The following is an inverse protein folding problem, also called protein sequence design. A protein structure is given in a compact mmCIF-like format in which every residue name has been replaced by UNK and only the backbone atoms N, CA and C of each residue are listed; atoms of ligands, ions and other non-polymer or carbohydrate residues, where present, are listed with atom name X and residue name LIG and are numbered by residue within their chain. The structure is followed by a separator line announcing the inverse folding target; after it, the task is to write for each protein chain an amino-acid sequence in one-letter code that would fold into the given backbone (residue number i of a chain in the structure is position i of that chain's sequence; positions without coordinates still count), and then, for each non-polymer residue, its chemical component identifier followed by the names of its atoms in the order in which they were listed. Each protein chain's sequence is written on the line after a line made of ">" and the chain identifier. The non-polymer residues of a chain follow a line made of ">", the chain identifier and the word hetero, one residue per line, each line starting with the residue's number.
data_IF_336031789765
#
_entry.id   IF_336031789765
#
_cell.length_a   1.000
_cell.length_b   1.000
_cell.length_c   1.000
_cell.angle_alpha   90.00
_cell.angle_beta   90.00
_cell.angle_gamma   90.00
#
_symmetry.space_group_name_H-M   'P 1'
#
loop_
_entity.id
_entity.type
_entity.pdbx_description
1 polymer ?
#
# COMPACT_ATOMS: atom_id res chain seq x y z
N UNK A 1 -24.64 -12.25 -28.67
CA UNK A 1 -23.04 -12.58 -28.12
C UNK A 1 -23.09 -11.48 -26.95
N UNK A 2 -23.15 -11.83 -25.71
CA UNK A 2 -22.95 -11.45 -24.97
C UNK A 2 -21.24 -11.18 -23.88
N UNK A 3 -20.89 -9.80 -25.17
CA UNK A 3 -19.59 -9.02 -24.05
C UNK A 3 -19.53 -9.45 -22.12
N UNK A 4 -19.69 -10.15 -21.69
CA UNK A 4 -19.51 -9.92 -19.95
C UNK A 4 -18.17 -9.07 -19.98
N UNK A 5 -18.43 -7.63 -19.78
CA UNK A 5 -17.42 -7.02 -18.96
C UNK A 5 -16.99 -7.10 -17.75
N UNK A 6 -15.61 -7.74 -17.89
CA UNK A 6 -15.15 -8.37 -16.23
C UNK A 6 -14.67 -7.31 -15.74
N UNK A 7 -16.25 -6.80 -14.83
CA UNK A 7 -16.02 -5.88 -13.59
C UNK A 7 -15.20 -6.31 -12.48
N UNK A 8 -13.62 -5.44 -13.05
CA UNK A 8 -12.71 -5.48 -11.66
C UNK A 8 -13.11 -4.55 -10.93
N UNK A 9 -13.02 -4.78 -10.04
CA UNK A 9 -13.55 -3.50 -8.93
C UNK A 9 -12.13 -2.75 -9.29
N UNK A 10 -12.70 -1.44 -9.25
CA UNK A 10 -11.65 0.01 -9.91
C UNK A 10 -10.78 -0.02 -9.39
N UNK A 11 -10.96 -0.18 -7.64
CA UNK A 11 -9.64 0.24 -6.81
C UNK A 11 -8.70 -0.98 -6.73
N UNK A 12 -8.52 -2.21 -7.19
CA UNK A 12 -7.65 -3.41 -7.64
C UNK A 12 -6.89 -3.25 -9.24
N UNK A 13 -7.76 -2.31 -10.44
CA UNK A 13 -7.02 -2.54 -11.39
C UNK A 13 -6.14 -1.47 -11.05
N UNK A 14 -6.72 -0.15 -10.54
CA UNK A 14 -5.48 0.91 -10.22
C UNK A 14 -4.39 0.70 -9.60
N UNK A 15 -4.21 -1.05 -8.73
CA UNK A 15 -2.91 -1.00 -8.47
C UNK A 15 -2.17 -2.20 -9.07
N UNK A 16 -3.13 -3.09 -9.76
CA UNK A 16 -2.34 -4.41 -10.15
C UNK A 16 -2.05 -3.72 -11.88
N UNK A 17 -2.91 -3.69 -12.73
CA UNK A 17 -2.18 -2.99 -13.87
C UNK A 17 -1.16 -1.90 -13.80
N UNK A 18 -0.21 -1.10 -13.19
CA UNK A 18 0.65 -0.53 -13.08
C UNK A 18 1.92 -1.66 -13.07
N UNK A 19 1.85 -2.38 -11.76
CA UNK A 19 2.56 -3.93 -11.77
C UNK A 19 2.82 -4.29 -12.73
N UNK A 20 2.00 -4.56 -13.85
CA UNK A 20 1.76 -5.73 -15.40
C UNK A 20 2.44 -4.56 -15.95
N UNK A 21 2.08 -3.66 -16.06
CA UNK A 21 2.77 -2.85 -17.47
C UNK A 21 4.27 -2.80 -16.72
N UNK A 22 4.89 -2.26 -15.97
CA UNK A 22 6.19 -2.38 -15.59
C UNK A 22 7.03 -3.52 -15.39
N UNK A 23 6.27 -4.66 -15.62
CA UNK A 23 7.16 -5.90 -15.34
C UNK A 23 6.90 -6.29 -16.73
N UNK A 24 6.20 -6.14 -17.65
CA UNK A 24 5.87 -5.88 -19.64
C UNK A 24 7.00 -5.13 -19.86
N UNK A 25 7.49 -4.30 -19.50
CA UNK A 25 8.87 -3.35 -20.17
C UNK A 25 10.24 -4.20 -20.58
N UNK A 26 10.15 -5.15 -19.76
CA UNK A 26 11.28 -5.97 -19.71
C UNK A 26 11.28 -7.43 -20.61
N UNK A 27 10.22 -7.62 -20.42
CA UNK A 27 9.44 -9.18 -20.98
C UNK A 27 8.19 -9.67 -21.48
N UNK A 28 8.14 -10.15 -22.62
CA UNK A 28 7.09 -10.21 -23.49
C UNK A 28 5.91 -11.60 -22.33
N UNK A 29 6.57 -12.43 -21.68
CA UNK A 29 5.66 -13.19 -20.52
C UNK A 29 6.13 -12.75 -18.95
N UNK A 30 5.43 -12.68 -18.56
CA UNK A 30 5.22 -12.57 -16.93
C UNK A 30 4.93 -13.18 -15.89
N UNK A 31 5.71 -14.19 -14.87
CA UNK A 31 5.38 -15.21 -14.15
C UNK A 31 4.45 -14.32 -13.22
N UNK A 32 3.18 -15.22 -12.87
CA UNK A 32 2.59 -14.91 -11.35
C UNK A 32 3.29 -14.62 -10.07
N UNK A 33 4.75 -15.13 -10.20
CA UNK A 33 5.73 -14.87 -8.87
C UNK A 33 5.56 -14.21 -9.05
N UNK A 34 6.31 -13.02 -9.78
CA UNK A 34 6.53 -11.63 -9.72
C UNK A 34 5.82 -10.26 -9.71
N UNK A 35 4.49 -10.76 -9.80
CA UNK A 35 3.23 -10.03 -9.44
C UNK A 35 3.08 -10.32 -8.09
N UNK A 36 3.06 -11.33 -7.54
CA UNK A 36 2.44 -11.64 -6.15
C UNK A 36 3.66 -11.23 -5.26
N UNK A 37 5.18 -11.50 -5.49
CA UNK A 37 6.04 -10.64 -5.13
C UNK A 37 6.14 -9.16 -4.54
N UNK A 38 5.52 -8.48 -5.67
CA UNK A 38 5.69 -6.81 -5.88
C UNK A 38 4.26 -6.50 -4.88
N UNK A 39 3.28 -7.32 -5.08
CA UNK A 39 1.75 -7.10 -4.53
C UNK A 39 1.86 -7.85 -2.83
N UNK A 40 2.44 -8.51 -2.36
CA UNK A 40 2.43 -9.44 -1.76
C UNK A 40 2.11 -8.53 -0.14
N UNK A 41 2.52 -7.35 0.15
CA UNK A 41 1.91 -6.49 0.97
C UNK A 41 0.58 -6.15 0.73
N UNK A 42 0.11 -5.47 -0.40
CA UNK A 42 -0.88 -4.94 -0.71
C UNK A 42 -2.18 -6.16 -0.53
N UNK A 43 -2.12 -7.36 -0.82
CA UNK A 43 -2.57 -8.63 -0.80
C UNK A 43 -2.84 -8.85 0.76
N UNK A 44 -1.66 -9.01 1.53
CA UNK A 44 -1.71 -9.10 3.05
C UNK A 44 -2.84 -8.23 3.66
N UNK A 45 -2.76 -6.71 3.35
CA UNK A 45 -3.50 -5.61 3.84
C UNK A 45 -5.24 -6.17 3.50
N UNK A 46 -5.65 -6.13 2.08
CA UNK A 46 -6.66 -6.31 1.90
C UNK A 46 -7.11 -7.50 1.70
N UNK A 47 -6.56 -8.27 2.38
CA UNK A 47 -7.57 -9.98 2.49
C UNK A 47 -8.31 -10.30 3.80
N UNK A 48 -9.31 -10.39 3.90
CA UNK A 48 -10.15 -10.95 4.93
C UNK A 48 -8.68 -12.09 6.02
N UNK A 49 -8.92 -11.38 6.80
CA UNK A 49 -8.41 -12.64 8.19
C UNK A 49 -8.82 -13.38 8.25
N UNK A 50 -10.01 -14.08 7.77
CA UNK A 50 -11.12 -15.01 8.11
C UNK A 50 -10.64 -15.75 6.64
N UNK A 51 -10.78 -15.69 5.54
CA UNK A 51 -10.17 -16.06 4.24
C UNK A 51 -9.45 -17.01 4.05
N UNK A 52 -9.87 -18.29 3.64
CA UNK A 52 -9.49 -19.67 3.48
C UNK A 52 -8.06 -19.75 2.76
N UNK A 53 -7.00 -20.11 2.74
CA UNK A 53 -5.77 -20.36 1.87
C UNK A 53 -6.77 -20.59 -0.07
N UNK A 54 -7.69 -21.27 0.01
CA UNK A 54 -8.16 -21.40 -1.26
C UNK A 54 -8.42 -20.35 -1.57
N UNK A 55 -9.71 -19.54 -0.82
CA UNK A 55 -10.34 -18.37 -1.38
C UNK A 55 -9.35 -17.30 -1.87
N UNK A 56 -8.00 -17.07 -1.17
CA UNK A 56 -7.20 -15.95 -0.97
C UNK A 56 -6.50 -16.80 -2.68
N UNK A 57 -5.68 -17.62 -2.73
CA UNK A 57 -5.33 -18.54 -4.00
C UNK A 57 -6.17 -17.78 -5.64
N UNK A 58 -7.58 -18.30 -4.90
CA UNK A 58 -8.36 -18.42 -6.33
C UNK A 58 -8.74 -16.84 -6.59
N UNK A 59 -8.82 -15.94 -5.71
CA UNK A 59 -9.38 -14.58 -5.56
C UNK A 59 -8.42 -13.87 -6.33
N UNK A 60 -7.18 -13.72 -5.88
CA UNK A 60 -6.34 -13.06 -6.32
C UNK A 60 -5.71 -13.32 -7.55
N UNK A 61 -5.59 -14.76 -7.98
CA UNK A 61 -5.51 -15.42 -9.38
C UNK A 61 -6.32 -15.02 -10.13
N UNK A 62 -7.63 -14.80 -10.24
CA UNK A 62 -8.68 -14.31 -11.11
C UNK A 62 -8.43 -12.80 -11.17
N UNK A 63 -8.02 -12.02 -9.88
CA UNK A 63 -8.03 -10.42 -10.32
C UNK A 63 -6.95 -10.27 -11.42
N UNK A 64 -5.78 -10.87 -10.93
CA UNK A 64 -4.44 -11.12 -11.35
C UNK A 64 -4.77 -11.17 -13.55
N UNK A 65 -5.43 -12.18 -13.74
CA UNK A 65 -5.95 -12.45 -15.07
C UNK A 65 -6.62 -12.28 -15.80
N UNK A 66 -7.57 -10.99 -14.76
CA UNK A 66 -8.66 -10.17 -15.30
C UNK A 66 -7.54 -8.75 -15.72
N UNK A 67 -6.74 -8.52 -14.42
CA UNK A 67 -5.93 -7.65 -15.17
C UNK A 67 -4.82 -7.85 -16.47
N UNK A 68 -4.66 -8.78 -16.35
CA UNK A 68 -3.53 -8.83 -17.41
C UNK A 68 -4.31 -8.84 -19.00
N UNK A 69 -5.52 -9.45 -18.94
CA UNK A 69 -6.63 -9.17 -20.18
C UNK A 69 -6.78 -7.87 -20.31
N UNK A 70 -7.22 -7.35 -19.31
CA UNK A 70 -7.34 -5.89 -19.69
C UNK A 70 -5.85 -4.61 -19.85
N UNK A 71 -4.54 -5.74 -19.58
CA UNK A 71 -3.13 -4.68 -20.29
C UNK A 71 -2.93 -5.35 -21.33
N UNK A 72 -3.31 -6.79 -21.82
CA UNK A 72 -3.11 -7.27 -23.01
C UNK A 72 -1.48 -7.77 -22.70
N UNK A 73 -1.67 -8.02 -21.23
CA UNK A 73 -0.05 -8.97 -21.08
C UNK A 73 -0.10 -10.57 -20.76
N UNK A 74 0.61 -11.45 -21.35
CA UNK A 74 0.59 -12.53 -20.90
C UNK A 74 0.97 -13.00 -19.80
N UNK A 75 0.37 -13.70 -19.11
CA UNK A 75 0.67 -13.66 -17.35
C UNK A 75 0.61 -15.45 -17.49
N UNK A 76 1.80 -15.77 -16.97
CA UNK A 76 2.24 -17.63 -16.53
C UNK A 76 1.85 -17.97 -15.37
N UNK A 77 0.93 -18.58 -15.12
CA UNK A 77 0.59 -19.49 -13.84
C UNK A 77 1.49 -20.95 -13.52
N UNK A 78 2.70 -20.60 -14.09
CA UNK A 78 3.88 -21.75 -13.65
C UNK A 78 4.00 -21.52 -12.07
N UNK A 79 4.28 -22.83 -11.08
CA UNK A 79 4.71 -22.83 -9.67
C UNK A 79 4.62 -21.60 -9.08
N UNK A 80 3.52 -21.13 -8.63
CA UNK A 80 3.26 -19.81 -7.64
C UNK A 80 3.21 -20.39 -6.44
N UNK A 81 3.79 -19.84 -5.83
CA UNK A 81 4.23 -19.76 -3.89
C UNK A 81 3.42 -19.17 -3.62
N UNK A 82 2.23 -18.90 -3.01
CA UNK A 82 1.56 -18.46 -1.96
C UNK A 82 1.50 -18.24 -0.21
N UNK A 83 2.46 -19.31 -0.20
CA UNK A 83 3.07 -20.15 1.16
C UNK A 83 3.17 -18.53 2.12
N UNK A 84 4.54 -18.05 1.49
CA UNK A 84 4.76 -16.68 2.52
C UNK A 84 3.45 -15.65 2.41
N UNK A 85 2.69 -15.77 1.62
CA UNK A 85 1.65 -14.72 1.69
C UNK A 85 0.16 -15.42 2.76
N UNK A 86 0.00 -16.26 2.64
CA UNK A 86 -0.81 -16.63 3.60
C UNK A 86 -0.40 -16.95 4.73
N UNK A 87 0.79 -17.20 4.85
CA UNK A 87 0.97 -17.05 6.13
C UNK A 87 1.31 -15.76 6.73
N UNK A 88 1.63 -15.19 6.22
CA UNK A 88 1.33 -13.26 6.77
C UNK A 88 -0.33 -13.12 6.91
N UNK A 89 -1.10 -13.35 6.13
CA UNK A 89 -2.30 -13.02 6.17
C UNK A 89 -2.97 -13.33 7.78
N UNK A 90 -2.47 -15.17 8.28
CA UNK A 90 -2.70 -15.34 9.35
C UNK A 90 -1.99 -14.82 10.50
N UNK A 91 -1.20 -14.87 10.58
CA UNK A 91 -0.06 -13.95 11.53
C UNK A 91 -0.28 -12.89 11.80
N UNK A 92 -1.23 -12.14 10.86
CA UNK A 92 -1.97 -10.97 10.89
C UNK A 92 -2.95 -11.36 11.70
N UNK A 93 -3.70 -12.27 11.53
CA UNK A 93 -4.97 -12.22 12.12
C UNK A 93 -4.86 -12.88 13.99
N UNK A 94 -3.91 -13.70 13.61
CA UNK A 94 -3.55 -13.77 15.14
C UNK A 94 -2.78 -12.78 15.90
N UNK A 95 -1.88 -12.11 15.75
CA UNK A 95 -1.65 -10.98 16.35
C UNK A 95 -2.82 -10.11 16.53
N UNK A 96 -3.55 -9.87 15.89
CA UNK A 96 -5.18 -8.92 16.22
C UNK A 96 -5.50 -9.61 17.90
N UNK A 97 -5.54 -10.55 18.08
CA UNK A 97 -6.35 -11.63 19.10
C UNK A 97 -5.41 -11.54 20.26
N UNK A 98 -4.28 -11.45 20.60
CA UNK A 98 -3.24 -11.63 21.61
C UNK A 98 -2.55 -9.88 22.29
N UNK A 99 -3.75 -9.47 22.76
CA UNK A 99 -3.15 -8.17 23.34
C UNK A 99 -3.53 -8.58 24.83
N UNK A 100 -2.65 -9.79 25.24
CA UNK A 100 -2.74 -10.36 26.97
C UNK A 100 -0.95 -10.23 26.75
N UNK A 101 -0.96 -9.94 27.97
CA UNK A 101 0.65 -9.99 28.46
C UNK A 101 1.56 -11.03 28.28
N UNK A 102 2.73 -10.64 27.60
CA UNK A 102 4.14 -10.63 28.70
C UNK A 102 5.58 -9.94 28.18
N UNK A 103 6.22 -9.56 29.04
CA UNK A 103 7.11 -8.83 29.24
C UNK A 103 8.45 -10.25 29.18
N UNK A 104 9.31 -10.06 28.09
CA UNK A 104 10.46 -10.35 27.90
C UNK A 104 11.81 -9.82 27.16
N UNK A 105 12.72 -9.42 28.11
CA UNK A 105 14.20 -8.80 26.91
C UNK A 105 14.72 -9.91 26.12
N UNK A 106 15.36 -9.73 25.17
CA UNK A 106 16.76 -10.40 24.57
C UNK A 106 17.37 -8.75 23.96
N UNK A 107 18.26 -8.64 24.46
CA UNK A 107 19.52 -8.22 23.73
C UNK A 107 20.42 -9.04 22.83
N UNK A 108 20.74 -8.68 21.33
CA UNK A 108 21.80 -8.72 20.43
C UNK A 108 22.06 -8.30 19.26
N UNK A 109 23.17 -7.58 18.82
CA UNK A 109 23.17 -6.95 18.11
C UNK A 109 23.55 -7.74 16.21
N UNK A 110 23.01 -7.01 15.21
CA UNK A 110 23.28 -7.35 14.63
C UNK A 110 23.28 -6.09 13.03
N UNK A 111 24.46 -5.47 12.75
CA UNK A 111 24.74 -4.93 11.29
C UNK A 111 24.32 -5.39 10.25
N UNK A 112 23.40 -4.93 9.71
CA UNK A 112 22.97 -5.25 8.34
C UNK A 112 22.46 -4.34 7.82
N UNK A 113 23.30 -3.33 6.75
CA UNK A 113 22.70 -2.15 5.92
C UNK A 113 22.25 -2.74 4.94
N UNK A 114 20.78 -3.26 4.29
CA UNK A 114 19.68 -3.72 3.67
C UNK A 114 18.20 -2.84 3.51
N UNK A 115 18.14 -2.03 2.51
CA UNK A 115 17.32 -1.90 2.45
C UNK A 115 15.51 -1.99 1.92
N UNK A 116 15.43 -2.49 3.30
CA UNK A 116 13.85 -2.92 3.91
C UNK A 116 13.10 -1.86 4.22
N UNK A 117 12.38 -1.83 2.93
CA UNK A 117 11.32 -0.96 3.11
C UNK A 117 10.18 -1.65 4.38
N UNK A 118 10.43 -1.77 5.06
CA UNK A 118 9.47 -2.15 6.44
C UNK A 118 8.51 -1.63 6.69
N UNK A 119 7.50 -1.98 6.57
CA UNK A 119 5.80 -1.23 6.47
C UNK A 119 5.50 -1.47 7.70
N UNK A 120 6.26 -1.66 9.02
CA UNK A 120 6.39 -1.54 10.28
C UNK A 120 5.37 -0.06 9.99
N UNK A 121 4.46 0.71 11.28
CA UNK A 121 4.09 1.75 11.45
C UNK A 121 4.82 1.94 12.35
N UNK A 122 5.95 2.47 11.91
CA UNK A 122 6.99 3.11 12.71
C UNK A 122 6.97 4.87 13.37
N UNK A 123 6.18 5.36 14.26
CA UNK A 123 5.99 6.39 14.78
C UNK A 123 6.99 7.26 14.19
N UNK A 124 6.76 8.32 13.52
CA UNK A 124 7.58 9.48 12.70
C UNK A 124 8.42 10.05 14.27
N UNK A 125 10.07 9.67 13.88
CA UNK A 125 10.95 10.38 14.19
C UNK A 125 10.68 11.48 14.96
N UNK A 126 11.44 12.44 15.77
CA UNK A 126 11.77 13.39 15.25
C UNK A 126 12.99 13.73 14.16
N UNK A 127 13.57 12.97 14.00
CA UNK A 127 14.01 13.12 12.21
C UNK A 127 13.30 13.22 11.26
N UNK A 128 12.91 12.44 11.21
CA UNK A 128 11.60 12.22 10.13
C UNK A 128 10.55 13.60 10.18
N UNK A 129 10.27 14.21 11.51
CA UNK A 129 9.55 15.18 11.56
C UNK A 129 10.23 16.53 10.92
N UNK A 130 11.89 16.43 10.89
CA UNK A 130 12.39 17.36 10.99
C UNK A 130 12.66 17.58 8.93
N UNK A 131 12.91 16.17 8.79
CA UNK A 131 12.81 15.99 7.49
C UNK A 131 11.57 16.59 6.65
N UNK A 132 10.56 16.31 6.84
CA UNK A 132 9.08 16.41 6.59
C UNK A 132 8.94 18.43 6.56
N UNK A 133 9.39 19.01 7.65
CA UNK A 133 9.53 20.31 7.74
C UNK A 133 10.44 20.43 6.87
N UNK A 134 11.71 20.30 6.21
CA UNK A 134 12.72 20.58 5.32
C UNK A 134 11.91 20.25 4.07
N UNK A 135 11.56 19.85 3.79
CA UNK A 135 11.04 18.81 2.38
C UNK A 135 9.44 20.02 2.18
N UNK A 136 9.06 20.21 2.97
CA UNK A 136 7.65 21.30 2.71
C UNK A 136 8.34 22.71 2.45
N UNK A 137 9.30 22.67 3.53
CA UNK A 137 9.92 24.30 3.18
C UNK A 137 11.01 24.50 2.06
N UNK A 138 11.13 23.23 1.13
CA UNK A 138 11.90 23.46 -0.02
C UNK A 138 10.31 23.25 -1.38
N UNK A 139 9.44 23.53 -1.14
CA UNK A 139 8.13 23.70 -2.58
C UNK A 139 8.47 24.90 -2.28
N UNK A 140 8.12 25.28 -3.77
CA UNK A 140 7.16 26.35 -4.37
C UNK A 140 5.67 26.74 -3.45
N UNK A 141 5.43 27.89 -2.81
CA UNK A 141 4.53 28.27 -2.19
C UNK A 141 3.31 28.44 -4.08
N UNK A 142 4.10 28.68 -4.39
CA UNK A 142 2.79 29.55 -5.65
C UNK A 142 2.39 27.96 -6.69
N UNK A 143 2.83 27.04 -6.64
CA UNK A 143 2.46 25.59 -6.59
C UNK A 143 1.46 24.89 -5.50
N UNK A 144 1.04 25.34 -4.60
CA UNK A 144 0.50 24.71 -3.67
C UNK A 144 -1.19 24.41 -4.77
N UNK A 145 -1.96 23.59 -4.14
CA UNK A 145 -2.89 23.06 -4.11
C UNK A 145 -3.80 23.61 -3.09
N UNK A 146 -5.07 24.64 -3.58
CA UNK A 146 -6.02 24.63 -2.57
C UNK A 146 -7.67 23.78 -3.45
N UNK A 147 -8.09 23.41 -2.15
CA UNK A 147 -9.24 22.56 -2.61
C UNK A 147 -10.39 24.10 -2.67
N UNK A 148 -11.23 24.06 -3.41
CA UNK A 148 -12.62 24.88 -3.83
C UNK A 148 -13.46 25.01 -2.59
N UNK A 149 -13.37 23.66 -1.58
CA UNK A 149 -14.35 23.95 -0.43
C UNK A 149 -13.58 24.32 0.87
N UNK A 150 -12.21 24.25 0.56
CA UNK A 150 -11.41 24.91 1.75
C UNK A 150 -11.65 26.38 1.52
N UNK A 151 -11.53 27.08 0.15
CA UNK A 151 -11.70 28.13 -0.05
C UNK A 151 -12.82 28.90 0.07
N UNK A 152 -13.75 28.13 -0.28
CA UNK A 152 -14.94 28.64 -0.19
C UNK A 152 -15.44 28.70 1.65
N UNK A 153 -15.18 27.94 2.30
CA UNK A 153 -14.95 27.66 3.71
C UNK A 153 -14.63 29.16 4.45
N UNK A 154 -13.05 29.41 3.87
CA UNK A 154 -12.31 30.40 4.47
C UNK A 154 -12.56 31.98 4.19
N UNK A 155 -13.45 31.91 2.75
CA UNK A 155 -13.95 32.83 2.64
C UNK A 155 -14.90 33.60 3.29
N UNK A 156 -15.91 32.49 3.70
CA UNK A 156 -16.80 32.52 4.64
C UNK A 156 -16.47 33.41 6.57
N UNK A 157 -15.53 31.96 6.51
CA UNK A 157 -14.76 32.45 8.49
C UNK A 157 -14.07 33.75 8.56
N UNK A 158 -13.37 34.18 6.94
CA UNK A 158 -13.04 35.60 6.32
C UNK A 158 -11.41 35.20 6.94
N UNK A 159 -10.65 33.95 6.68
CA UNK A 159 -9.04 33.42 6.96
C UNK A 159 -8.58 33.29 5.82
N UNK A 160 -7.06 33.08 5.63
CA UNK A 160 -6.95 33.13 4.37
C UNK A 160 -6.66 31.09 4.55
N UNK A 161 -7.29 30.69 2.74
CA UNK A 161 -7.47 29.39 2.76
C UNK A 161 -6.20 28.30 2.79
N UNK A 162 -6.42 27.11 3.51
CA UNK A 162 -5.20 26.31 3.91
C UNK A 162 -5.23 25.38 2.52
N UNK A 163 -4.09 25.29 2.32
CA UNK A 163 -3.15 24.22 1.36
C UNK A 163 -3.29 22.73 1.27
N UNK A 164 -3.18 22.03 0.17
CA UNK A 164 -3.38 20.54 0.83
C UNK A 164 -2.04 20.27 1.17
N UNK A 165 -0.79 20.61 0.68
CA UNK A 165 0.45 20.87 1.18
C UNK A 165 0.53 20.99 2.50
N UNK A 166 -0.28 22.02 2.99
CA UNK A 166 0.25 22.88 4.46
C UNK A 166 -0.78 21.72 5.68
N UNK A 167 -2.02 21.45 4.74
CA UNK A 167 -2.95 20.52 5.77
C UNK A 167 -2.04 18.87 6.04
N UNK A 168 -1.54 18.38 4.52
CA UNK A 168 -0.89 17.04 4.51
C UNK A 168 0.19 17.07 5.59
N UNK A 169 1.33 18.26 5.72
CA UNK A 169 2.33 18.89 6.59
C UNK A 169 1.87 18.52 7.77
N UNK A 170 0.46 19.26 8.31
CA UNK A 170 0.06 19.26 9.65
C UNK A 170 -0.18 17.60 10.05
N UNK A 171 -0.97 17.06 9.39
CA UNK A 171 -1.64 15.74 9.46
C UNK A 171 -0.64 14.84 9.96
N UNK A 172 0.82 15.36 9.09
CA UNK A 172 2.12 14.25 9.26
C UNK A 172 2.96 14.58 10.47
N UNK A 173 2.86 16.03 10.85
CA UNK A 173 3.28 16.26 12.03
C UNK A 173 2.82 16.15 13.63
N UNK A 174 1.27 15.59 13.52
CA UNK A 174 0.58 15.60 14.87
C UNK A 174 0.02 13.95 14.80
N UNK A 175 0.14 13.00 13.56
CA UNK A 175 -0.28 11.54 13.94
C UNK A 175 0.70 11.42 14.76
N UNK A 176 0.12 11.16 15.99
CA UNK A 176 -0.02 10.13 17.03
C UNK A 176 -0.34 8.54 16.35
N UNK A 177 0.94 7.31 15.99
CA UNK A 177 -0.15 6.45 16.02
C UNK A 177 0.14 5.44 17.32
N UNK A 178 -1.34 5.28 17.65
CA UNK A 178 -1.87 4.45 18.71
C UNK A 178 -1.34 2.84 18.23
N UNK A 179 -0.70 2.16 19.14
CA UNK A 179 0.00 1.23 19.31
C UNK A 179 -1.55 0.23 19.91
#
# INVERSE_FOLDING_TARGET
>A
MSTSESDINPLYKEVICPVLLKLAENTDEIHMQDVIDQLADYIVEETDQSATTDMIKSSWTKRFFQSAKLTNVVLLKENTCWEPVVKRIHEKASNNNNNDHDNSNTTSNTTSSTSSSSTLKRLLTEEDKANIKKMFSALDPAKFWYLKATCDQAAKDNVDPESVEEKMKRFALECVYHQ
#
